data_IF_781908656363
#
_entry.id   IF_781908656363
#
_cell.length_a   1.000
_cell.length_b   1.000
_cell.length_c   1.000
_cell.angle_alpha   90.00
_cell.angle_beta   90.00
_cell.angle_gamma   90.00
#
_symmetry.space_group_name_H-M   'P 1'
#
loop_
_entity.id
_entity.type
_entity.pdbx_description
1 polymer ?
#
# COMPACT_ATOMS: atom_id res chain seq x y z
N UNK A 1 -15.85 -4.47 -6.84
CA UNK A 1 -14.31 -4.86 -7.11
C UNK A 1 -13.18 -6.17 -7.50
N UNK A 2 -13.80 -7.36 -6.99
CA UNK A 2 -13.71 -8.52 -7.51
C UNK A 2 -14.03 -8.82 -8.87
N UNK A 3 -15.25 -8.51 -9.45
CA UNK A 3 -15.89 -8.56 -10.58
C UNK A 3 -15.12 -8.35 -11.86
N UNK A 4 -14.16 -7.30 -12.01
CA UNK A 4 -13.28 -6.02 -12.96
C UNK A 4 -11.85 -6.78 -12.62
N UNK A 5 -11.23 -7.26 -11.87
CA UNK A 5 -9.94 -8.13 -11.70
C UNK A 5 -10.15 -9.39 -12.10
N UNK A 6 -11.48 -10.30 -12.19
CA UNK A 6 -11.66 -11.50 -12.63
C UNK A 6 -11.91 -11.13 -14.03
N UNK A 7 -12.84 -10.45 -14.69
CA UNK A 7 -12.58 -10.13 -16.57
C UNK A 7 -11.28 -9.91 -16.73
N UNK A 8 -10.52 -8.70 -16.39
CA UNK A 8 -8.84 -8.65 -16.53
C UNK A 8 -8.10 -9.96 -16.30
N UNK A 9 -8.21 -10.36 -15.87
CA UNK A 9 -7.68 -12.12 -15.31
C UNK A 9 -7.70 -13.18 -16.01
N UNK A 10 -9.56 -12.89 -16.95
CA UNK A 10 -10.04 -14.23 -17.99
C UNK A 10 -9.43 -13.60 -19.23
N UNK A 11 -9.07 -12.42 -19.79
CA UNK A 11 -8.09 -11.88 -20.71
C UNK A 11 -6.77 -11.90 -20.46
N UNK A 12 -6.07 -12.20 -19.35
CA UNK A 12 -5.07 -11.51 -19.73
C UNK A 12 -4.41 -13.06 -19.89
N UNK A 13 -3.05 -13.22 -21.02
CA UNK A 13 -2.53 -14.30 -21.58
C UNK A 13 -1.55 -15.01 -20.29
N UNK A 14 -1.56 -16.44 -20.24
CA UNK A 14 -0.77 -17.11 -19.41
C UNK A 14 0.52 -16.45 -18.58
N UNK A 15 1.46 -15.87 -19.48
CA UNK A 15 3.12 -15.61 -19.40
C UNK A 15 2.48 -14.09 -18.63
N UNK A 16 1.37 -13.28 -18.75
CA UNK A 16 0.91 -12.27 -18.08
C UNK A 16 0.39 -12.61 -16.46
N UNK A 17 -0.47 -13.57 -16.33
CA UNK A 17 -0.62 -14.53 -14.76
C UNK A 17 0.57 -14.61 -14.20
N UNK A 18 1.63 -15.03 -15.04
CA UNK A 18 2.72 -15.77 -14.31
C UNK A 18 3.98 -14.43 -13.79
N UNK A 19 4.16 -13.42 -14.56
CA UNK A 19 4.69 -12.56 -14.37
C UNK A 19 3.55 -11.68 -13.32
N UNK A 20 2.10 -11.81 -13.29
CA UNK A 20 1.60 -11.05 -11.52
C UNK A 20 1.78 -12.28 -10.67
N UNK A 21 1.86 -12.87 -10.86
CA UNK A 21 1.80 -13.85 -10.06
C UNK A 21 3.26 -13.87 -9.10
N UNK A 22 4.52 -13.61 -10.08
CA UNK A 22 5.98 -14.04 -9.52
C UNK A 22 6.10 -12.41 -9.14
N UNK A 23 5.14 -11.42 -9.27
CA UNK A 23 5.38 -9.70 -8.48
C UNK A 23 4.65 -10.40 -7.30
N UNK A 24 3.68 -10.40 -6.88
CA UNK A 24 3.16 -10.51 -5.90
C UNK A 24 3.60 -11.41 -4.99
N UNK A 25 4.55 -12.90 -5.49
CA UNK A 25 4.81 -13.85 -4.50
C UNK A 25 6.29 -12.86 -3.92
N UNK A 26 6.61 -11.85 -4.85
CA UNK A 26 7.98 -10.94 -4.57
C UNK A 26 7.68 -9.70 -3.22
N UNK A 27 6.44 -9.35 -3.50
CA UNK A 27 5.81 -8.09 -2.58
C UNK A 27 4.88 -8.71 -1.57
N UNK A 28 4.95 -10.21 -1.40
CA UNK A 28 3.69 -10.70 -0.41
C UNK A 28 5.03 -12.12 0.12
N UNK A 29 6.17 -12.27 1.06
CA UNK A 29 6.33 -13.77 0.99
C UNK A 29 5.41 -14.70 2.11
N UNK A 30 4.44 -13.45 2.62
CA UNK A 30 3.67 -14.62 3.26
C UNK A 30 2.32 -15.46 2.66
N UNK A 31 1.74 -14.68 1.18
CA UNK A 31 0.97 -14.97 0.23
C UNK A 31 2.23 -16.18 -0.75
N UNK A 32 3.71 -16.06 -0.76
CA UNK A 32 4.03 -16.70 -1.39
C UNK A 32 4.11 -18.11 -0.86
N UNK A 33 3.86 -18.55 0.28
CA UNK A 33 3.86 -19.68 0.91
C UNK A 33 2.85 -20.24 0.84
N UNK A 34 1.48 -19.51 0.79
CA UNK A 34 -0.14 -20.54 0.13
C UNK A 34 0.38 -20.25 -1.07
N UNK A 35 0.84 -19.55 -1.86
CA UNK A 35 0.77 -19.84 -3.60
C UNK A 35 1.52 -20.85 -4.08
N UNK A 36 2.27 -21.29 -3.24
CA UNK A 36 3.59 -22.20 -3.50
C UNK A 36 2.55 -23.11 -3.15
N UNK A 37 1.80 -23.47 -2.00
CA UNK A 37 0.71 -24.57 -0.89
C UNK A 37 -0.33 -25.06 -2.23
N UNK A 38 -0.53 -23.71 -2.75
CA UNK A 38 -1.52 -23.82 -4.39
C UNK A 38 -1.12 -24.85 -5.24
N UNK A 39 -0.30 -24.37 -5.94
CA UNK A 39 0.55 -24.79 -6.89
C UNK A 39 0.71 -26.17 -6.56
N UNK A 40 1.52 -26.70 -5.16
CA UNK A 40 1.43 -28.05 -5.27
C UNK A 40 0.39 -28.72 -5.01
N UNK A 41 -0.29 -28.23 -4.68
CA UNK A 41 -1.77 -29.08 -4.84
C UNK A 41 -2.45 -29.06 -6.30
N UNK A 42 -2.25 -28.13 -6.28
CA UNK A 42 -2.82 -28.05 -7.83
C UNK A 42 -1.76 -28.89 -9.08
N UNK A 43 -0.61 -28.91 -8.66
CA UNK A 43 0.47 -30.06 -9.36
C UNK A 43 0.07 -31.90 -8.70
N UNK A 44 -0.66 -31.71 -7.99
CA UNK A 44 -0.93 -33.33 -7.14
C UNK A 44 -2.16 -33.84 -7.83
N UNK A 45 -2.95 -32.44 -7.78
CA UNK A 45 -4.45 -33.30 -8.85
C UNK A 45 -4.29 -33.15 -9.89
N UNK A 46 -3.01 -32.80 -11.07
CA UNK A 46 -3.49 -32.97 -12.29
C UNK A 46 -2.40 -34.31 -12.01
N UNK A 47 -1.62 -35.06 -11.35
CA UNK A 47 -1.17 -36.55 -11.32
C UNK A 47 -1.96 -37.20 -11.01
N UNK A 48 -3.25 -37.02 -10.39
CA UNK A 48 -4.20 -38.13 -10.61
C UNK A 48 -5.29 -37.69 -11.14
N UNK A 49 -5.13 -37.48 -12.66
CA UNK A 49 -6.01 -38.18 -13.58
C UNK A 49 -6.19 -39.21 -13.50
N UNK A 50 -7.29 -40.57 -13.61
CA UNK A 50 -7.34 -41.72 -13.56
C UNK A 50 -7.34 -41.89 -15.28
N UNK A 51 -6.95 -42.44 -15.51
CA UNK A 51 -6.56 -43.40 -17.02
C UNK A 51 -7.46 -44.56 -16.88
N UNK A 52 -8.87 -44.19 -17.47
CA UNK A 52 -10.05 -44.40 -17.92
C UNK A 52 -9.77 -45.19 -19.28
N UNK A 53 -9.73 -46.58 -19.20
CA UNK A 53 -9.64 -47.12 -20.60
C UNK A 53 -8.91 -48.57 -20.76
N UNK A 54 -9.76 -49.49 -20.73
CA UNK A 54 -9.37 -51.30 -21.23
C UNK A 54 -8.27 -51.67 -20.06
N UNK A 55 -9.60 -52.88 -19.31
CA UNK A 55 -9.35 -54.19 -20.26
C UNK A 55 -10.01 -55.11 -18.79
N UNK A 56 -10.96 -55.88 -19.21
CA UNK A 56 -11.28 -56.97 -18.81
C UNK A 56 -10.37 -58.27 -18.78
N UNK A 57 -10.67 -58.84 -17.35
CA UNK A 57 -10.72 -60.29 -17.49
C UNK A 57 -10.27 -61.08 -15.86
N UNK A 58 -11.18 -62.09 -15.89
CA UNK A 58 -11.08 -62.82 -14.59
C UNK A 58 -10.13 -63.27 -13.87
N UNK A 59 -10.26 -63.51 -12.76
CA UNK A 59 -10.05 -64.73 -11.69
C UNK A 59 -10.00 -64.52 -10.40
N UNK A 60 -11.01 -65.69 -9.98
CA UNK A 60 -11.39 -66.23 -8.80
C UNK A 60 -10.26 -67.28 -7.75
N UNK A 61 -10.59 -66.70 -6.48
CA UNK A 61 -10.28 -67.82 -5.46
C UNK A 61 -9.88 -67.71 -4.48
N UNK A 62 -11.28 -67.41 -3.02
CA UNK A 62 -11.11 -68.50 -2.03
C UNK A 62 -9.98 -67.91 -1.09
N UNK A 63 -10.49 -67.36 0.32
CA UNK A 63 -11.30 -68.02 1.62
C UNK A 63 -10.12 -68.51 2.66
N UNK A 64 -10.61 -68.06 3.88
CA UNK A 64 -10.23 -68.54 5.25
C UNK A 64 -9.22 -68.42 6.11
N UNK A 65 -9.87 -68.33 7.17
CA UNK A 65 -9.53 -68.61 8.51
C UNK A 65 -9.02 -67.49 9.47
N UNK A 66 -10.03 -66.85 10.32
CA UNK A 66 -9.93 -67.54 11.71
C UNK A 66 -9.21 -67.29 12.72
N UNK A 67 -8.98 -66.27 13.67
CA UNK A 67 -9.89 -66.40 15.48
C UNK A 67 -9.81 -65.68 16.45
N UNK A 68 -10.95 -65.12 16.97
CA UNK A 68 -11.80 -65.22 18.30
C UNK A 68 -10.97 -64.67 19.53
N UNK A 69 -11.37 -63.42 19.61
CA UNK A 69 -12.00 -63.83 21.38
C UNK A 69 -12.83 -62.62 21.53
N UNK A 70 -14.16 -63.53 22.36
CA UNK A 70 -15.01 -63.08 22.94
C UNK A 70 -15.04 -62.29 24.55
N UNK A 71 -15.62 -61.23 24.94
CA UNK A 71 -16.43 -61.26 26.26
C UNK A 71 -15.74 -60.44 27.16
N UNK A 72 -16.45 -59.65 27.83
CA UNK A 72 -18.25 -59.63 28.51
C UNK A 72 -17.79 -57.98 29.24
N UNK A 73 -18.74 -57.01 29.49
CA UNK A 73 -20.25 -56.98 30.06
C UNK A 73 -20.19 -55.73 30.39
N UNK A 74 -21.52 -55.80 29.72
CA UNK A 74 -22.90 -54.81 30.48
C UNK A 74 -22.01 -53.11 31.14
N UNK A 75 -23.29 -51.70 30.70
CA UNK A 75 -23.82 -51.11 31.33
C UNK A 75 -24.02 -49.89 30.54
N UNK A 76 -25.05 -49.35 30.22
CA UNK A 76 -25.52 -48.40 29.70
C UNK A 76 -25.12 -46.70 30.13
N UNK A 77 -25.62 -46.11 29.24
CA UNK A 77 -26.19 -44.78 29.38
C UNK A 77 -25.89 -43.56 28.71
N UNK A 78 -25.97 -43.05 27.87
CA UNK A 78 -26.01 -41.60 27.85
C UNK A 78 -25.26 -40.89 26.45
N UNK A 79 -25.46 -40.57 25.51
CA UNK A 79 -25.57 -39.38 24.80
C UNK A 79 -25.72 -39.54 23.24
N UNK A 80 -27.18 -39.17 23.30
CA UNK A 80 -27.28 -38.13 21.64
C UNK A 80 -26.80 -38.60 20.73
N UNK A 81 -27.71 -39.28 19.39
CA UNK A 81 -27.67 -39.14 18.34
C UNK A 81 -27.98 -37.69 17.86
N UNK A 82 -27.18 -36.97 17.06
CA UNK A 82 -27.46 -35.74 16.18
C UNK A 82 -27.28 -36.03 14.86
N UNK A 83 -28.19 -36.13 13.85
CA UNK A 83 -28.07 -37.02 12.40
C UNK A 83 -26.99 -35.87 11.88
N UNK A 84 -26.05 -35.89 10.63
CA UNK A 84 -25.80 -35.68 9.61
C UNK A 84 -26.81 -34.98 8.95
N UNK A 85 -27.18 -33.79 8.48
CA UNK A 85 -28.48 -33.80 7.49
C UNK A 85 -26.98 -32.48 6.45
N UNK A 86 -26.67 -33.13 5.49
CA UNK A 86 -26.26 -32.30 4.40
C UNK A 86 -27.36 -31.93 3.51
N UNK A 87 -27.14 -30.16 3.94
CA UNK A 87 -27.95 -29.44 3.45
C UNK A 87 -27.57 -28.64 2.10
N UNK A 88 -27.41 -29.56 1.10
CA UNK A 88 -26.65 -29.34 -0.24
C UNK A 88 -27.83 -28.28 -1.12
N UNK A 89 -27.40 -27.01 -0.55
CA UNK A 89 -27.63 -25.51 -1.47
C UNK A 89 -26.92 -25.76 -2.77
N UNK A 90 -27.50 -26.06 -3.16
CA UNK A 90 -27.21 -25.78 -4.79
C UNK A 90 -27.90 -24.29 -5.08
N UNK A 91 -27.41 -23.43 -4.66
CA UNK A 91 -27.27 -21.92 -5.53
C UNK A 91 -27.08 -22.36 -7.09
N UNK A 92 -28.44 -22.44 -7.24
CA UNK A 92 -28.36 -22.15 -8.48
C UNK A 92 -27.99 -20.37 -9.49
N UNK A 93 -26.47 -20.74 -9.90
CA UNK A 93 -26.20 -18.98 -10.15
C UNK A 93 -26.35 -19.07 -11.59
N UNK A 94 -27.31 -18.32 -12.16
CA UNK A 94 -27.82 -18.01 -13.39
C UNK A 94 -26.75 -17.16 -13.89
N UNK A 95 -25.74 -17.63 -14.85
CA UNK A 95 -24.92 -16.78 -15.41
C UNK A 95 -25.65 -16.30 -16.97
N UNK A 96 -26.72 -16.29 -16.79
CA UNK A 96 -27.65 -16.15 -18.30
C UNK A 96 -27.80 -14.39 -18.68
N UNK A 97 -27.17 -13.46 -17.71
CA UNK A 97 -27.79 -11.99 -17.52
C UNK A 97 -26.72 -11.65 -18.66
N UNK A 98 -26.68 -11.32 -20.16
CA UNK A 98 -26.18 -10.59 -21.07
C UNK A 98 -26.98 -8.74 -20.72
N UNK A 99 -26.02 -8.34 -19.65
CA UNK A 99 -26.34 -6.78 -19.12
C UNK A 99 -24.80 -6.41 -19.57
N UNK A 100 -24.68 -5.83 -20.55
CA UNK A 100 -23.06 -4.79 -20.58
C UNK A 100 -22.91 -3.66 -19.40
N UNK A 101 -22.52 -4.43 -18.61
CA UNK A 101 -22.08 -3.41 -17.48
C UNK A 101 -21.20 -2.47 -17.82
N UNK A 102 -21.34 -1.10 -17.55
CA UNK A 102 -20.32 -0.03 -18.67
C UNK A 102 -19.10 -0.12 -17.64
N UNK A 103 -18.10 -0.37 -18.29
CA UNK A 103 -16.64 0.11 -17.88
C UNK A 103 -16.71 0.82 -17.37
N UNK A 104 -16.38 1.19 -16.18
CA UNK A 104 -15.19 2.49 -15.53
C UNK A 104 -13.60 2.28 -16.72
N UNK A 105 -14.27 2.56 -17.69
CA UNK A 105 -13.07 3.57 -18.76
C UNK A 105 -12.91 4.55 -17.00
N UNK A 106 -11.63 4.27 -16.54
CA UNK A 106 -11.28 5.94 -15.89
C UNK A 106 -11.52 6.80 -17.38
N UNK A 107 -13.08 7.57 -16.69
CA UNK A 107 -13.33 9.19 -17.28
C UNK A 107 -12.29 9.82 -16.89
N UNK A 108 -11.25 10.11 -17.42
CA UNK A 108 -10.29 10.93 -17.28
C UNK A 108 -11.29 12.34 -17.49
N UNK A 109 -11.37 13.09 -16.17
CA UNK A 109 -12.78 14.37 -16.44
C UNK A 109 -11.55 15.24 -16.83
N UNK A 110 -12.36 15.94 -17.70
CA UNK A 110 -11.83 16.81 -18.42
C UNK A 110 -11.57 18.20 -17.35
N UNK A 111 -11.06 17.70 -15.98
CA UNK A 111 -10.22 18.74 -15.49
C UNK A 111 -9.35 19.51 -16.18
N UNK A 112 -9.42 21.16 -15.90
CA UNK A 112 -8.57 21.68 -16.64
C UNK A 112 -6.94 21.65 -16.03
N UNK A 113 -6.07 21.27 -16.70
CA UNK A 113 -4.71 21.38 -16.73
C UNK A 113 -4.17 22.15 -15.32
N UNK A 114 -3.56 21.36 -14.15
CA UNK A 114 -3.08 22.22 -13.09
C UNK A 114 -1.76 23.36 -13.41
N UNK A 115 -2.52 24.49 -13.60
CA UNK A 115 -0.98 25.63 -13.78
C UNK A 115 -0.20 25.82 -12.42
N UNK A 116 0.89 24.34 -12.76
CA UNK A 116 1.92 24.42 -11.61
C UNK A 116 2.27 25.52 -10.91
N UNK A 117 2.75 26.32 -12.04
CA UNK A 117 3.62 27.32 -11.87
C UNK A 117 2.89 28.61 -11.47
N UNK A 118 1.02 28.42 -11.64
CA UNK A 118 0.66 30.02 -10.81
C UNK A 118 0.47 29.56 -9.49
N UNK A 119 0.68 28.12 -9.27
CA UNK A 119 0.32 27.37 -8.04
C UNK A 119 1.46 28.11 -6.75
N UNK A 120 2.28 27.21 -7.71
CA UNK A 120 4.11 27.81 -7.46
C UNK A 120 4.28 29.57 -7.19
N UNK A 121 4.41 29.80 -7.77
CA UNK A 121 4.20 31.60 -7.54
C UNK A 121 3.22 32.17 -6.02
N UNK A 122 1.54 31.73 -6.36
CA UNK A 122 0.70 31.90 -5.44
C UNK A 122 0.80 31.47 -4.08
N UNK A 123 1.88 30.30 -3.98
CA UNK A 123 2.63 29.54 -2.64
C UNK A 123 3.68 30.70 -1.86
N UNK A 124 4.57 31.02 -3.00
CA UNK A 124 6.20 31.71 -3.02
C UNK A 124 5.38 33.16 -2.24
N UNK A 125 4.65 33.67 -2.85
CA UNK A 125 4.42 34.61 -2.38
C UNK A 125 3.57 35.32 -1.37
N UNK A 126 3.42 33.88 -0.71
CA UNK A 126 2.68 34.21 0.85
C UNK A 126 3.87 34.95 1.61
N UNK A 127 5.56 34.36 1.66
CA UNK A 127 6.13 35.50 2.55
C UNK A 127 6.26 36.92 2.44
N UNK A 128 6.09 37.23 0.95
CA UNK A 128 6.26 38.78 0.72
C UNK A 128 4.56 39.23 0.87
N UNK A 129 3.49 38.53 0.86
CA UNK A 129 2.19 38.98 1.26
C UNK A 129 1.92 39.33 3.16
N UNK A 130 2.67 38.53 3.82
CA UNK A 130 2.58 38.75 4.89
C UNK A 130 3.69 39.61 5.41
N UNK A 131 4.97 40.16 4.94
CA UNK A 131 5.66 41.11 4.98
C UNK A 131 4.95 42.20 4.24
N UNK A 132 4.40 42.44 3.75
CA UNK A 132 3.11 43.49 3.12
C UNK A 132 1.92 43.97 4.74
N UNK A 133 2.17 43.30 5.49
CA UNK A 133 0.88 43.54 6.49
C UNK A 133 -0.27 42.50 6.71
N UNK A 134 -0.09 41.45 5.47
CA UNK A 134 -1.66 41.14 5.82
C UNK A 134 -1.94 39.93 6.44
N UNK A 135 -2.96 39.52 6.71
CA UNK A 135 -3.26 38.43 8.10
C UNK A 135 -2.87 37.09 7.65
N UNK A 136 -2.37 36.88 8.64
CA UNK A 136 -2.10 34.99 8.98
C UNK A 136 -3.76 34.23 8.59
N UNK A 137 -4.38 34.82 8.92
CA UNK A 137 -6.16 34.46 8.31
C UNK A 137 -6.03 34.46 7.59
N UNK A 138 -5.88 35.06 6.57
CA UNK A 138 -6.49 35.36 4.87
C UNK A 138 -5.14 34.47 4.06
N UNK A 139 -4.02 34.52 4.63
CA UNK A 139 -2.99 33.25 4.14
C UNK A 139 -3.51 32.01 4.69
N UNK A 140 -4.22 31.52 5.66
CA UNK A 140 -4.79 30.21 6.04
C UNK A 140 -5.70 30.25 4.91
N UNK A 141 -7.08 31.20 4.87
CA UNK A 141 -7.80 30.71 3.82
C UNK A 141 -7.72 30.70 2.37
N UNK A 142 -6.34 31.66 2.02
CA UNK A 142 -5.87 31.23 0.93
C UNK A 142 -5.18 29.83 0.54
N UNK A 143 -4.45 29.46 1.17
CA UNK A 143 -4.11 27.96 1.79
C UNK A 143 -5.13 26.77 1.58
N UNK A 144 -6.20 27.27 2.35
CA UNK A 144 -7.27 26.56 2.54
C UNK A 144 -7.81 26.36 0.79
N UNK A 145 -7.86 27.11 0.22
CA UNK A 145 -8.57 27.26 -1.33
C UNK A 145 -7.94 25.92 -2.22
N UNK A 146 -6.72 25.78 -1.97
CA UNK A 146 -5.29 25.12 -2.64
C UNK A 146 -5.98 23.48 -2.10
N UNK A 147 -5.53 23.56 -0.87
CA UNK A 147 -6.29 22.18 -0.43
C UNK A 147 -7.61 21.08 -0.50
N UNK A 148 -8.17 22.41 -0.93
CA UNK A 148 -9.93 22.03 -0.91
C UNK A 148 -9.99 21.69 -2.29
N UNK A 149 -8.83 21.99 -3.44
CA UNK A 149 -9.21 22.05 -4.51
C UNK A 149 -8.27 20.64 -4.74
N UNK A 150 -7.07 20.43 -4.02
CA UNK A 150 -6.65 19.10 -4.25
C UNK A 150 -6.97 17.89 -3.90
N UNK A 151 -8.19 18.08 -2.70
CA UNK A 151 -9.13 17.02 -2.15
C UNK A 151 -10.10 16.83 -3.10
N UNK A 152 -10.83 17.74 -4.15
CA UNK A 152 -11.55 17.57 -4.50
C UNK A 152 -11.30 17.19 -6.38
N UNK A 153 -9.86 16.91 -6.51
CA UNK A 153 -9.59 16.35 -7.36
C UNK A 153 -9.31 15.14 -7.28
N UNK A 154 -8.76 14.56 -5.80
CA UNK A 154 -8.27 13.33 -5.28
C UNK A 154 -10.17 12.21 -5.18
N UNK A 155 -10.97 13.37 -4.41
CA UNK A 155 -12.49 12.67 -4.98
C UNK A 155 -13.16 12.32 -6.60
N UNK A 156 -12.32 13.34 -7.50
CA UNK A 156 -12.69 13.21 -9.15
C UNK A 156 -11.78 12.55 -9.60
N UNK A 157 -10.61 11.17 -9.08
CA UNK A 157 -10.18 10.31 -9.35
C UNK A 157 -9.03 11.24 -10.38
N UNK A 158 -8.58 12.27 -9.88
CA UNK A 158 -7.57 13.21 -10.65
C UNK A 158 -6.00 12.95 -9.27
N UNK A 159 -5.71 11.76 -9.50
CA UNK A 159 -4.78 11.44 -8.06
C UNK A 159 -3.54 12.24 -8.26
N UNK A 160 -3.20 12.42 -9.53
CA UNK A 160 -2.03 13.16 -10.12
C UNK A 160 -1.74 14.41 -9.88
N UNK A 161 -3.07 15.03 -9.98
CA UNK A 161 -3.71 16.56 -9.72
C UNK A 161 -3.56 17.34 -8.56
N UNK A 162 -3.83 15.72 -7.59
CA UNK A 162 -4.34 16.15 -6.31
C UNK A 162 -3.02 15.98 -5.53
N UNK A 163 -1.89 14.57 -5.91
CA UNK A 163 -0.62 14.67 -5.26
C UNK A 163 0.42 15.76 -5.90
N UNK A 164 0.31 16.33 -6.75
CA UNK A 164 0.91 17.30 -7.16
C UNK A 164 1.07 18.93 -6.57
N UNK A 165 -0.35 19.01 -6.21
CA UNK A 165 -1.13 20.19 -5.17
C UNK A 165 -0.09 20.35 -4.09
N UNK A 166 -0.36 19.03 -3.56
CA UNK A 166 0.39 18.68 -2.04
C UNK A 166 1.50 18.96 -2.35
N UNK A 167 2.53 18.26 -2.87
CA UNK A 167 3.84 18.37 -3.15
C UNK A 167 4.09 19.75 -3.05
N UNK A 168 3.23 20.70 -3.87
CA UNK A 168 3.92 21.83 -4.37
C UNK A 168 3.70 22.99 -2.52
N UNK A 169 2.71 22.85 -1.79
CA UNK A 169 2.38 23.02 -0.32
C UNK A 169 3.78 22.35 0.86
N UNK A 170 4.26 20.97 0.82
CA UNK A 170 5.09 20.32 0.55
C UNK A 170 6.71 21.23 0.61
N UNK A 171 6.21 21.63 -0.64
CA UNK A 171 8.29 22.11 -0.93
C UNK A 171 7.60 23.71 -0.72
N UNK A 172 6.68 24.23 -0.59
CA UNK A 172 6.80 25.86 0.09
C UNK A 172 7.27 25.36 1.71
N UNK A 173 6.55 24.51 2.52
CA UNK A 173 7.00 24.32 3.88
C UNK A 173 8.80 23.67 3.97
N UNK A 174 9.41 23.46 3.18
CA UNK A 174 10.43 23.04 3.18
C UNK A 174 11.13 24.17 2.88
N UNK A 175 11.15 25.07 2.21
CA UNK A 175 11.81 26.21 1.21
C UNK A 175 11.23 27.31 3.03
N UNK A 176 9.98 27.09 3.46
CA UNK A 176 9.79 28.44 4.12
C UNK A 176 10.48 28.58 5.68
N UNK A 177 10.76 29.78 6.28
CA UNK A 177 11.61 29.59 7.12
C UNK A 177 11.21 31.11 8.44
N UNK A 178 9.55 31.88 7.47
CA UNK A 178 9.24 32.84 8.42
C UNK A 178 8.18 31.62 9.52
N UNK A 179 8.89 32.15 10.92
CA UNK A 179 7.56 31.33 11.58
C UNK A 179 6.38 31.27 12.12
N UNK A 180 5.98 32.35 11.51
CA UNK A 180 4.37 32.11 11.26
C UNK A 180 3.94 31.39 10.43
N UNK A 181 4.67 31.28 9.15
CA UNK A 181 4.04 30.29 7.72
C UNK A 181 4.43 29.32 8.16
N UNK A 182 5.55 29.24 8.52
CA UNK A 182 5.62 27.52 9.27
C UNK A 182 4.60 27.04 9.82
N UNK A 183 4.57 27.47 10.72
CA UNK A 183 3.39 27.28 11.98
C UNK A 183 2.09 26.85 11.33
N UNK A 184 1.70 28.16 10.45
CA UNK A 184 0.33 27.82 9.58
C UNK A 184 0.47 26.32 8.71
N UNK A 185 1.64 26.76 7.79
CA UNK A 185 1.54 25.36 6.79
C UNK A 185 2.02 24.01 7.54
N UNK A 186 2.35 24.02 8.85
CA UNK A 186 2.62 22.72 9.66
C UNK A 186 0.71 22.56 10.19
N UNK A 187 0.57 23.30 10.48
CA UNK A 187 -0.98 22.99 11.08
C UNK A 187 -2.25 22.65 10.11
N UNK A 188 -2.11 23.12 9.00
CA UNK A 188 -2.85 22.69 7.31
C UNK A 188 -2.31 21.29 7.18
N UNK A 189 -0.19 21.24 6.90
CA UNK A 189 -0.40 19.78 7.09
C UNK A 189 -1.06 18.56 7.70
N UNK A 190 -1.25 18.78 8.85
CA UNK A 190 -1.38 17.79 9.99
C UNK A 190 -2.45 17.79 9.81
N UNK A 191 -3.27 18.83 9.68
CA UNK A 191 -5.01 17.80 9.34
C UNK A 191 -5.05 17.34 8.01
N UNK A 192 -4.01 17.27 6.87
CA UNK A 192 -4.38 16.61 5.52
C UNK A 192 -3.49 15.53 5.54
N UNK A 193 -2.84 15.60 6.57
CA UNK A 193 -2.19 14.23 6.54
C UNK A 193 -2.63 12.65 6.35
N UNK A 194 -3.71 12.46 7.12
CA UNK A 194 -4.25 11.33 6.61
C UNK A 194 -4.80 10.75 5.32
N UNK A 195 -5.27 12.06 4.86
CA UNK A 195 -5.77 12.05 3.69
C UNK A 195 -4.38 11.76 2.47
N UNK A 196 -3.54 12.55 2.37
CA UNK A 196 -2.09 12.13 1.49
C UNK A 196 -1.53 11.08 2.12
N UNK A 197 -1.41 10.11 2.99
CA UNK A 197 -1.26 9.28 3.33
C UNK A 197 -2.21 7.88 2.45
N UNK A 198 -3.29 7.91 2.29
CA UNK A 198 -4.41 7.32 2.08
C UNK A 198 -3.77 7.85 0.18
N UNK A 199 -3.90 8.48 -0.17
CA UNK A 199 -3.29 8.80 -1.60
C UNK A 199 -2.60 8.22 -1.90
N UNK A 200 -1.13 8.39 -1.11
CA UNK A 200 -0.18 8.15 -1.56
C UNK A 200 0.06 6.41 -1.67
N UNK A 201 -0.49 5.85 -0.30
CA UNK A 201 -0.72 4.78 -0.70
C UNK A 201 -1.45 3.79 -1.42
N UNK A 202 -2.55 4.27 -1.89
CA UNK A 202 -3.54 4.26 -2.80
C UNK A 202 -2.51 4.37 -4.63
N UNK A 203 -1.86 5.53 -4.71
CA UNK A 203 -1.48 5.76 -5.84
C UNK A 203 0.33 5.24 -6.13
N UNK A 204 0.83 4.77 -5.04
CA UNK A 204 1.87 3.99 -5.15
C UNK A 204 1.70 1.88 -5.07
N UNK A 205 0.55 1.75 -4.31
CA UNK A 205 -0.18 0.37 -4.88
C UNK A 205 -0.44 -0.47 -5.74
N UNK A 206 -1.42 0.70 -6.80
CA UNK A 206 -1.99 0.61 -7.82
C UNK A 206 -1.13 0.46 -8.74
N UNK A 207 -1.55 -0.52 -9.55
CA UNK A 207 -0.60 -1.27 -10.94
C UNK A 207 -1.60 -0.76 -12.28
N UNK A 208 -1.83 -0.03 -12.90
CA UNK A 208 -1.88 -0.50 -14.24
C UNK A 208 -2.30 -1.16 -15.14
N UNK A 209 -2.73 -1.44 -15.57
CA UNK A 209 -2.19 -2.78 -17.04
C UNK A 209 -2.96 -1.97 -18.23
N UNK A 210 -1.68 -1.66 -19.02
CA UNK A 210 -1.27 -1.24 -20.07
C UNK A 210 -1.29 -2.44 -20.77
N UNK A 211 -2.00 -2.61 -22.25
CA UNK A 211 -2.52 -3.99 -23.30
C UNK A 211 -1.00 -4.53 -23.64
N UNK A 212 0.07 -4.01 -22.99
CA UNK A 212 2.13 -4.70 -23.20
C UNK A 212 2.48 -4.64 -21.94
N UNK A 213 2.15 -3.90 -20.87
CA UNK A 213 3.03 -3.57 -19.82
C UNK A 213 1.99 -3.11 -18.20
N UNK A 214 2.46 -4.04 -17.17
CA UNK A 214 2.42 -3.68 -16.11
C UNK A 214 2.71 -2.35 -15.60
N UNK A 215 2.42 -0.95 -15.74
CA UNK A 215 2.69 0.40 -15.07
C UNK A 215 2.37 0.59 -13.85
N UNK A 216 2.95 1.02 -12.90
CA UNK A 216 3.58 1.49 -11.38
C UNK A 216 2.55 3.18 -12.14
N UNK A 217 1.52 2.65 -11.02
CA UNK A 217 0.24 3.91 -11.18
C UNK A 217 1.01 5.34 -10.70
N UNK A 218 2.53 5.34 -9.10
CA UNK A 218 3.26 6.11 -9.55
C UNK A 218 4.49 6.02 -10.14
N UNK A 219 5.24 6.71 -10.82
CA UNK A 219 6.80 6.26 -11.33
C UNK A 219 7.56 6.62 -10.35
N UNK A 220 8.66 5.27 -10.46
CA UNK A 220 9.44 5.55 -9.68
C UNK A 220 10.44 6.69 -9.45
N UNK A 221 10.55 7.60 -10.39
CA UNK A 221 11.11 9.10 -9.80
C UNK A 221 10.20 9.96 -9.09
N UNK A 222 8.85 9.63 -9.33
CA UNK A 222 7.68 10.38 -8.36
C UNK A 222 7.80 10.09 -7.22
N UNK A 223 7.80 8.68 -7.37
CA UNK A 223 7.84 8.11 -5.88
C UNK A 223 9.35 8.09 -4.41
N UNK A 224 10.49 8.48 -5.14
CA UNK A 224 11.21 8.58 -5.00
C UNK A 224 11.55 10.07 -4.62
N UNK A 225 10.80 10.83 -5.25
CA UNK A 225 10.89 12.63 -4.84
C UNK A 225 9.94 12.45 -4.09
N UNK A 226 8.91 11.78 -3.75
CA UNK A 226 7.94 11.98 -2.37
C UNK A 226 8.39 11.55 -1.07
N UNK A 227 9.04 9.95 -1.23
CA UNK A 227 10.30 10.18 -0.20
C UNK A 227 11.14 10.84 0.38
N UNK A 228 11.58 11.56 -0.71
CA UNK A 228 12.78 12.98 -0.44
C UNK A 228 12.15 13.56 0.16
N UNK A 229 10.84 14.44 -0.05
CA UNK A 229 9.72 15.45 0.61
C UNK A 229 9.96 15.01 2.23
N UNK A 230 8.93 14.06 2.10
CA UNK A 230 8.55 13.13 3.32
C UNK A 230 9.38 13.18 4.21
N UNK A 231 11.03 12.75 4.14
CA UNK A 231 11.75 12.35 5.03
C UNK A 231 12.36 14.32 5.17
N UNK A 232 12.61 15.18 4.64
CA UNK A 232 12.78 16.70 4.63
C UNK A 232 11.93 16.71 5.74
N UNK A 233 10.81 16.83 5.45
CA UNK A 233 9.27 17.34 6.82
C UNK A 233 10.04 16.28 7.61
N UNK A 234 10.15 15.40 7.73
CA UNK A 234 10.17 14.23 8.69
C UNK A 234 11.43 15.17 10.06
N UNK A 235 12.59 15.56 9.67
CA UNK A 235 13.82 16.09 9.84
C UNK A 235 13.25 17.35 10.35
N UNK A 236 12.91 17.95 9.61
CA UNK A 236 12.74 19.71 9.95
C UNK A 236 11.39 19.14 11.63
N UNK A 237 10.89 18.51 11.27
CA UNK A 237 9.96 18.29 12.57
C UNK A 237 10.22 17.58 13.79
N UNK A 238 11.67 16.48 13.33
CA UNK A 238 12.19 16.06 14.74
C UNK A 238 13.02 17.46 15.12
N UNK A 239 13.40 17.95 14.64
CA UNK A 239 14.45 19.17 15.24
C UNK A 239 13.98 20.23 15.58
N UNK A 240 12.42 20.10 15.42
CA UNK A 240 11.39 21.37 15.70
C UNK A 240 10.73 20.18 17.38
N UNK A 241 11.23 19.04 17.61
CA UNK A 241 10.85 18.60 18.57
C UNK A 241 9.27 17.71 18.30
N UNK A 242 8.64 17.82 17.28
CA UNK A 242 7.28 17.18 17.12
C UNK A 242 7.63 15.76 16.85
N UNK A 243 7.08 14.88 17.99
CA UNK A 243 6.73 13.36 17.28
C UNK A 243 5.69 13.20 16.76
N UNK A 244 6.34 12.92 15.23
CA UNK A 244 5.49 12.58 14.88
C UNK A 244 6.14 11.35 14.29
N UNK A 245 5.11 10.20 14.50
CA UNK A 245 5.37 8.41 13.96
C UNK A 245 4.90 8.54 12.63
N UNK A 246 3.78 9.18 12.11
CA UNK A 246 3.03 8.86 10.85
C UNK A 246 3.77 8.87 9.65
N UNK A 247 4.31 10.07 9.32
CA UNK A 247 5.73 10.35 8.29
C UNK A 247 6.63 8.79 8.01
N UNK A 248 7.58 8.74 9.01
CA UNK A 248 7.63 7.38 8.95
C UNK A 248 6.94 6.18 8.46
N UNK A 249 6.02 5.77 9.02
CA UNK A 249 4.64 4.60 8.84
C UNK A 249 4.82 5.21 7.53
N UNK A 250 3.90 6.12 6.94
CA UNK A 250 3.92 6.99 5.29
C UNK A 250 5.09 6.66 4.68
N UNK A 251 6.06 6.75 5.22
CA UNK A 251 7.47 6.35 3.97
C UNK A 251 7.48 4.94 3.69
N UNK A 252 7.38 3.90 4.68
CA UNK A 252 7.09 2.40 4.68
C UNK A 252 6.27 2.37 4.06
N UNK A 253 5.03 2.80 3.93
CA UNK A 253 3.54 2.41 3.06
C UNK A 253 4.16 2.35 1.74
N UNK A 254 4.88 3.60 1.46
CA UNK A 254 4.52 4.29 0.20
C UNK A 254 6.16 3.21 -0.46
N UNK A 255 6.80 3.01 -0.16
CA UNK A 255 8.43 2.68 -0.41
C UNK A 255 8.31 1.22 -1.02
N UNK A 256 9.04 0.55 -2.16
CA UNK A 256 8.94 -0.31 -2.79
C UNK A 256 10.77 -1.02 -2.47
N UNK A 257 10.96 -1.74 -2.79
CA UNK A 257 11.88 -2.71 -2.44
C UNK A 257 13.31 -1.82 -3.49
N UNK A 258 13.00 -1.29 -4.24
CA UNK A 258 13.55 -0.71 -5.23
C UNK A 258 14.35 0.77 -4.46
N UNK A 259 13.40 1.42 -3.31
CA UNK A 259 13.76 2.48 -2.76
C UNK A 259 14.45 2.47 -1.43
N UNK A 260 14.69 0.90 -0.91
CA UNK A 260 15.24 1.10 0.46
C UNK A 260 16.69 1.67 0.87
N UNK A 261 17.41 1.22 -0.77
CA UNK A 261 18.70 1.66 -1.03
C UNK A 261 18.74 3.30 -1.04
N UNK A 262 17.77 4.32 -0.94
CA UNK A 262 17.51 5.82 -1.58
C UNK A 262 17.10 5.92 0.31
N UNK A 263 16.26 5.37 0.76
CA UNK A 263 16.11 5.52 2.59
C UNK A 263 17.37 5.56 3.56
N UNK A 264 18.14 4.34 3.22
CA UNK A 264 18.91 3.93 3.45
C UNK A 264 20.35 4.87 3.77
N UNK A 265 20.41 5.91 2.23
CA UNK A 265 21.29 6.30 2.06
C UNK A 265 21.06 7.71 2.76
N UNK A 266 19.74 8.10 2.62
CA UNK A 266 19.20 9.74 3.24
C UNK A 266 19.74 9.42 4.65
N UNK A 267 19.12 8.48 5.95
CA UNK A 267 19.29 8.22 6.66
C UNK A 267 21.06 8.45 7.05
N UNK A 268 21.62 7.44 6.42
CA UNK A 268 22.73 7.37 6.57
C UNK A 268 23.52 8.87 6.79
N UNK A 269 22.91 9.69 5.62
CA UNK A 269 23.94 11.22 5.21
C UNK A 269 22.87 11.79 6.62
N UNK A 270 22.28 12.03 6.91
CA UNK A 270 21.06 12.48 7.95
C UNK A 270 22.39 12.38 9.49
N UNK A 271 22.64 10.76 9.72
CA UNK A 271 23.37 10.79 10.34
C UNK A 271 24.80 11.06 10.53
N UNK A 272 25.12 11.08 9.74
CA UNK A 272 26.68 11.69 9.47
C UNK A 272 26.92 13.05 9.25
N UNK A 273 25.61 13.95 9.25
CA UNK A 273 25.49 15.48 9.26
C UNK A 273 25.51 16.04 10.73
N UNK A 274 25.15 15.19 11.33
CA UNK A 274 25.17 15.77 13.25
C UNK A 274 26.62 16.45 13.53
N UNK A 275 26.60 17.45 13.98
CA UNK A 275 28.10 17.91 14.41
C UNK A 275 28.97 16.81 15.64
N UNK A 276 29.67 16.44 15.48
CA UNK A 276 30.73 16.08 16.21
C UNK A 276 30.61 16.95 17.16
N UNK A 277 29.95 17.07 18.23
CA UNK A 277 30.29 17.69 19.66
C UNK A 277 31.76 16.88 20.08
N UNK A 278 32.27 16.87 20.02
CA UNK A 278 33.54 16.34 20.20
C UNK A 278 34.26 16.99 21.86
N UNK A 279 33.78 18.47 22.08
CA UNK A 279 33.92 18.95 23.39
C UNK A 279 32.83 19.52 24.41
N UNK A 280 32.03 19.01 24.12
CA UNK A 280 30.54 19.43 25.26
C UNK A 280 30.65 18.27 25.55
N UNK A 281 30.57 18.27 27.42
CA UNK A 281 30.47 17.56 28.65
C UNK A 281 28.94 17.80 28.59
N UNK A 282 28.27 18.05 28.05
CA UNK A 282 27.04 18.16 28.04
C UNK A 282 25.74 17.59 27.02
N UNK A 283 25.30 16.25 27.52
CA UNK A 283 24.95 15.53 26.72
C UNK A 283 23.55 16.26 25.83
N UNK A 284 23.74 16.41 24.36
CA UNK A 284 22.54 16.79 24.04
C UNK A 284 21.26 16.50 24.01
N UNK A 285 20.09 16.66 24.75
CA UNK A 285 19.20 15.15 24.65
C UNK A 285 18.70 15.07 23.00
N UNK A 286 18.24 16.22 22.40
CA UNK A 286 17.85 16.32 20.96
C UNK A 286 18.82 15.06 19.82
N UNK A 287 19.64 15.53 20.11
CA UNK A 287 21.00 15.33 19.28
C UNK A 287 21.01 13.72 19.29
N UNK A 288 20.66 12.66 21.14
CA UNK A 288 20.49 11.46 21.38
C UNK A 288 19.40 11.29 20.61
N UNK A 289 18.56 11.93 21.00
CA UNK A 289 17.09 11.55 20.38
C UNK A 289 16.74 11.96 18.79
N UNK A 290 17.36 12.61 18.31
CA UNK A 290 16.86 12.45 16.48
C UNK A 290 18.16 11.12 16.10
N UNK A 291 19.02 10.32 16.86
CA UNK A 291 20.24 9.78 16.49
C UNK A 291 19.63 8.39 16.67
N UNK A 292 18.63 8.37 17.82
CA UNK A 292 17.62 7.17 18.63
C UNK A 292 16.44 6.83 17.35
N UNK A 293 16.36 7.58 16.97
CA UNK A 293 14.53 7.91 16.24
C UNK A 293 15.18 7.70 14.56
N UNK A 294 16.65 7.99 13.97
CA UNK A 294 16.85 7.51 13.04
C UNK A 294 16.87 6.42 13.04
N UNK A 295 18.01 5.70 13.98
CA UNK A 295 18.62 4.44 14.20
C UNK A 295 17.28 3.42 14.13
N UNK A 296 16.08 3.62 15.03
CA UNK A 296 14.53 3.50 14.49
C UNK A 296 14.39 2.77 13.46
N UNK A 297 14.08 3.94 13.02
CA UNK A 297 13.88 3.62 11.05
C UNK A 297 14.19 2.99 10.76
N UNK A 298 15.74 3.16 10.63
CA UNK A 298 16.99 2.17 9.60
C UNK A 298 16.64 0.38 9.87
N UNK A 299 15.90 0.28 11.07
CA UNK A 299 16.08 -1.24 11.49
C UNK A 299 14.84 -1.62 11.02
N UNK A 300 13.66 -0.68 10.64
CA UNK A 300 12.24 -1.19 10.43
C UNK A 300 12.22 -1.26 8.58
N UNK A 301 13.61 -0.71 8.05
CA UNK A 301 13.89 -0.90 6.53
C UNK A 301 13.73 -2.23 6.36
N UNK A 302 13.72 -3.07 5.17
CA UNK A 302 13.65 -4.09 4.37
C UNK A 302 14.70 -4.49 4.31
N UNK A 303 15.86 -5.58 4.75
CA UNK A 303 17.63 -6.30 4.06
C UNK A 303 17.01 -6.65 2.81
#
# INVERSE_FOLDING_TARGET
MESDLEGQLQEATRQQLLILVRELAIRHPQLHTEITELLVAALAVKNHAPSRAASENANLIVIDDIEENEDTEDSEDSTNHIEDEENDLEEDWDFGGTEPLALHTVQRSDLQAIDHEAYRQRLADYSARLQQGESPQVLAEDLHTVLEEAETRAEQHDYQGAIDLYALILDERLNEAHPVLVHLLDKELDDIMPILETLLSEVSSNIFFDASSLTPAMSLEARQQWLERLFALWLKRLDAHYLDESIPEMMLNMAWNEDVLLLHRMVQNALQQLPLNDHSNIVDFSQQYRTRTLERFLKELPR
#
